data_IF_363318872696
#
_entry.id   IF_363318872696
#
_cell.length_a   1.000
_cell.length_b   1.000
_cell.length_c   1.000
_cell.angle_alpha   90.00
_cell.angle_beta   90.00
_cell.angle_gamma   90.00
#
_symmetry.space_group_name_H-M   'P 1'
#
loop_
_entity.id
_entity.type
_entity.pdbx_description
1 polymer ?
#
# COMPACT_ATOMS: atom_id res chain seq x y z
N UNK A 1 -28.56 32.42 -10.27
CA UNK A 1 -26.96 31.68 -10.09
C UNK A 1 -26.35 31.45 -9.08
N UNK A 2 -26.61 31.34 -7.86
CA UNK A 2 -25.93 30.81 -7.15
C UNK A 2 -25.79 29.42 -7.07
N UNK A 3 -26.81 28.89 -7.31
CA UNK A 3 -27.36 27.46 -7.13
C UNK A 3 -26.65 26.37 -8.63
N UNK A 4 -26.54 26.93 -9.62
CA UNK A 4 -25.31 26.24 -10.40
C UNK A 4 -24.21 26.10 -10.30
N UNK A 5 -23.47 27.13 -9.01
CA UNK A 5 -21.86 26.93 -8.76
C UNK A 5 -21.94 25.95 -7.64
N UNK A 6 -22.94 25.91 -6.59
CA UNK A 6 -23.09 24.52 -6.05
C UNK A 6 -23.39 23.46 -6.13
N UNK A 7 -23.81 23.29 -7.35
CA UNK A 7 -24.36 22.33 -8.00
C UNK A 7 -23.13 21.45 -8.36
N UNK A 8 -22.16 22.14 -9.29
CA UNK A 8 -20.84 21.57 -9.42
C UNK A 8 -20.27 21.44 -8.45
N UNK A 9 -19.94 22.57 -7.31
CA UNK A 9 -19.25 21.88 -6.18
C UNK A 9 -19.20 21.12 -5.60
N UNK A 10 -20.56 20.46 -5.45
CA UNK A 10 -21.43 19.29 -4.94
C UNK A 10 -20.40 18.24 -5.27
N UNK A 11 -20.29 17.96 -6.95
CA UNK A 11 -19.81 17.03 -7.91
C UNK A 11 -18.71 16.84 -7.91
N UNK A 12 -17.83 17.78 -7.40
CA UNK A 12 -16.16 17.82 -7.21
C UNK A 12 -15.92 17.45 -6.23
N UNK A 13 -16.57 17.80 -4.42
CA UNK A 13 -16.54 17.53 -3.11
C UNK A 13 -16.65 15.97 -3.62
N UNK A 14 -17.70 15.58 -3.97
CA UNK A 14 -17.74 13.97 -4.06
C UNK A 14 -17.13 13.19 -4.80
N UNK A 15 -16.06 13.54 -5.40
CA UNK A 15 -14.76 13.43 -6.09
C UNK A 15 -13.60 13.51 -5.08
N UNK A 16 -13.31 14.61 -4.84
CA UNK A 16 -12.07 14.91 -3.98
C UNK A 16 -12.23 14.37 -2.60
N UNK A 17 -13.68 13.69 -2.30
CA UNK A 17 -13.59 13.65 -0.77
C UNK A 17 -13.14 12.60 -0.51
N UNK A 18 -12.81 11.39 -1.07
CA UNK A 18 -11.84 10.39 -0.58
C UNK A 18 -10.53 10.91 -0.26
N UNK A 19 -9.52 11.55 -1.36
CA UNK A 19 -8.40 12.12 -1.46
C UNK A 19 -8.13 13.00 0.20
N UNK A 20 -9.11 13.90 0.15
CA UNK A 20 -9.29 14.63 0.98
C UNK A 20 -9.26 14.04 2.55
N UNK A 21 -9.47 12.75 2.39
CA UNK A 21 -9.88 12.15 4.27
C UNK A 21 -8.66 11.10 4.12
N UNK A 22 -7.98 10.80 3.20
CA UNK A 22 -6.54 10.32 3.44
C UNK A 22 -5.66 11.86 3.71
N UNK A 23 -6.00 12.65 2.78
CA UNK A 23 -4.72 13.83 2.94
C UNK A 23 -5.03 14.59 4.12
N UNK A 24 -6.17 14.41 4.78
CA UNK A 24 -6.21 14.83 6.11
C UNK A 24 -6.23 13.66 7.11
N UNK A 25 -5.56 12.54 7.38
CA UNK A 25 -5.23 11.67 8.32
C UNK A 25 -3.98 12.02 8.93
N UNK A 26 -4.24 11.95 10.21
CA UNK A 26 -2.77 11.73 10.84
C UNK A 26 -2.58 10.00 11.37
N UNK A 27 -1.41 10.42 9.93
CA UNK A 27 -1.20 8.88 10.30
C UNK A 27 -0.46 8.43 11.72
N UNK A 28 -0.14 9.20 12.39
CA UNK A 28 0.39 8.86 13.47
C UNK A 28 -0.32 7.86 14.56
N UNK A 29 -2.04 8.82 14.47
CA UNK A 29 -2.91 8.12 15.39
C UNK A 29 -4.15 7.81 14.90
N UNK A 30 -3.88 7.45 13.19
CA UNK A 30 -5.18 6.07 12.56
C UNK A 30 -4.99 4.46 13.23
N UNK A 31 -5.52 3.90 13.44
CA UNK A 31 -5.39 2.42 13.63
C UNK A 31 -4.81 1.86 12.54
N UNK A 32 -4.79 0.71 12.29
CA UNK A 32 -4.54 -0.30 11.15
C UNK A 32 -6.35 -0.20 10.73
N UNK A 33 -7.17 -0.93 11.54
CA UNK A 33 -8.75 -1.10 11.37
C UNK A 33 -9.25 0.18 10.58
N UNK A 34 -8.69 1.24 11.61
CA UNK A 34 -9.51 2.15 10.81
C UNK A 34 -8.81 3.00 9.28
N UNK A 35 -7.75 2.63 9.31
CA UNK A 35 -7.23 2.85 7.57
C UNK A 35 -7.87 1.58 6.64
N UNK A 36 -7.56 0.33 7.27
CA UNK A 36 -8.20 -0.93 6.38
C UNK A 36 -9.71 0.01 6.22
N UNK A 37 -10.92 0.51 6.89
CA UNK A 37 -12.42 0.94 6.49
C UNK A 37 -12.04 1.90 5.78
N UNK A 38 -11.14 3.16 5.73
CA UNK A 38 -11.27 3.96 4.95
C UNK A 38 -10.68 3.66 3.54
N UNK A 39 -9.53 2.47 3.13
CA UNK A 39 -9.14 1.86 2.11
C UNK A 39 -10.79 1.19 1.44
N UNK A 40 -11.47 0.41 2.21
CA UNK A 40 -12.30 -0.29 1.76
C UNK A 40 -13.60 0.50 1.05
N UNK A 41 -13.83 1.97 1.87
CA UNK A 41 -14.88 2.55 1.46
C UNK A 41 -14.24 3.27 0.09
N UNK A 42 -12.64 3.14 -0.41
CA UNK A 42 -12.94 4.45 -1.34
C UNK A 42 -12.66 3.54 -2.60
N UNK A 43 -13.37 4.37 -3.71
CA UNK A 43 -13.70 4.12 -4.72
C UNK A 43 -12.81 3.87 -6.07
N UNK A 44 -12.34 3.48 -7.12
CA UNK A 44 -11.26 2.88 -7.96
C UNK A 44 -10.99 4.16 -8.38
N UNK A 45 -11.86 5.31 -8.51
CA UNK A 45 -12.01 6.91 -8.93
C UNK A 45 -11.41 7.21 -8.20
N UNK A 46 -11.58 7.07 -6.86
CA UNK A 46 -10.33 7.94 -5.32
C UNK A 46 -9.36 7.36 -5.40
N UNK A 47 -9.63 6.48 -5.32
CA UNK A 47 -8.10 5.98 -5.20
C UNK A 47 -7.11 6.08 -6.48
N UNK A 48 -7.37 6.34 -7.75
CA UNK A 48 -6.52 6.66 -9.00
C UNK A 48 -6.54 8.60 -8.56
N UNK A 49 -7.22 8.73 -8.02
CA UNK A 49 -7.18 10.81 -7.73
C UNK A 49 -6.04 10.73 -6.75
N UNK A 50 -5.58 9.43 -5.56
CA UNK A 50 -4.75 9.67 -4.84
C UNK A 50 -3.53 9.80 -5.69
N UNK A 51 -3.82 8.46 -6.50
CA UNK A 51 -2.50 8.26 -6.99
C UNK A 51 -1.52 9.09 -8.16
N UNK A 52 -2.87 10.19 -8.86
CA UNK A 52 -2.12 11.77 -9.37
C UNK A 52 -1.76 12.25 -8.57
N UNK A 53 -2.10 12.85 -7.43
CA UNK A 53 -1.09 13.80 -6.58
C UNK A 53 -0.36 13.20 -5.61
N UNK A 54 0.90 13.70 -6.55
CA UNK A 54 2.65 12.68 -6.51
C UNK A 54 3.20 13.50 -5.12
N UNK A 55 2.24 14.16 -4.32
CA UNK A 55 2.70 14.45 -3.07
C UNK A 55 2.03 13.46 -2.10
N UNK A 56 0.98 13.68 -2.19
CA UNK A 56 -0.08 12.44 -1.12
C UNK A 56 0.08 11.49 -1.67
N UNK A 57 0.27 10.89 -3.01
CA UNK A 57 0.62 9.26 -3.40
C UNK A 57 2.41 8.93 -2.28
N UNK A 58 3.30 9.64 -2.24
CA UNK A 58 4.78 9.64 -1.78
C UNK A 58 3.97 9.74 -0.24
N UNK A 59 3.27 10.69 0.28
CA UNK A 59 3.34 10.83 1.62
C UNK A 59 2.76 8.92 2.35
N UNK A 60 1.59 8.76 1.32
CA UNK A 60 0.87 7.63 1.52
C UNK A 60 1.53 6.35 1.85
N UNK A 61 2.28 6.15 0.39
CA UNK A 61 3.55 5.14 0.81
C UNK A 61 4.70 5.00 1.82
N UNK A 62 5.15 6.30 1.89
CA UNK A 62 6.11 6.24 3.10
C UNK A 62 4.70 5.90 4.41
N UNK A 63 3.79 6.31 4.79
CA UNK A 63 3.59 5.76 5.52
C UNK A 63 3.17 4.69 5.95
N UNK A 64 2.57 4.07 4.99
CA UNK A 64 2.06 2.37 4.68
C UNK A 64 3.50 1.88 5.01
N UNK A 65 4.44 1.70 4.49
CA UNK A 65 5.85 1.52 4.39
C UNK A 65 6.33 1.33 5.80
N UNK A 66 6.55 2.89 6.63
CA UNK A 66 6.95 3.00 8.05
C UNK A 66 5.85 2.43 9.20
N UNK A 67 4.52 1.80 8.67
CA UNK A 67 3.64 1.39 9.07
C UNK A 67 3.98 -0.52 9.37
N UNK A 68 5.08 -0.74 8.13
CA UNK A 68 5.06 -2.32 8.08
C UNK A 68 6.30 -2.70 9.25
N UNK A 69 7.12 -1.73 10.13
CA UNK A 69 7.83 -2.03 10.58
C UNK A 69 7.44 -2.05 11.95
N UNK A 70 6.20 -1.34 12.63
CA UNK A 70 5.54 -1.40 13.27
C UNK A 70 4.44 -2.30 13.76
N UNK A 71 4.07 -3.34 12.67
CA UNK A 71 2.85 -4.18 12.59
C UNK A 71 3.44 -4.99 12.14
N UNK A 72 5.22 -5.46 12.18
CA UNK A 72 5.68 -7.13 11.79
C UNK A 72 5.76 -7.81 13.12
N UNK A 73 5.29 -8.74 12.86
CA UNK A 73 5.30 -10.14 14.03
C UNK A 73 6.55 -10.84 14.09
N UNK A 74 7.50 -10.52 15.04
CA UNK A 74 8.94 -10.99 14.70
C UNK A 74 8.74 -12.62 15.55
N UNK A 75 7.57 -12.88 16.19
CA UNK A 75 7.30 -14.44 16.54
C UNK A 75 7.26 -15.45 15.30
N UNK A 76 6.30 -14.96 14.07
CA UNK A 76 5.72 -15.59 13.13
C UNK A 76 7.00 -15.59 11.97
N UNK A 77 7.72 -14.76 12.39
CA UNK A 77 9.33 -14.38 11.14
C UNK A 77 9.92 -15.93 11.80
N UNK A 78 10.14 -15.93 12.76
CA UNK A 78 11.12 -17.16 13.25
C UNK A 78 12.40 -16.03 12.94
N UNK A 79 13.13 -17.37 12.15
CA UNK A 79 14.62 -17.11 11.77
C UNK A 79 14.63 -16.73 9.91
N UNK A 80 13.39 -16.34 9.64
CA UNK A 80 13.36 -16.14 8.16
C UNK A 80 14.10 -14.71 7.85
N UNK A 81 15.20 -15.22 6.92
CA UNK A 81 15.70 -14.19 6.54
C UNK A 81 15.20 -13.86 5.38
N UNK A 82 15.00 -12.40 4.87
CA UNK A 82 15.07 -12.25 3.59
C UNK A 82 13.88 -10.66 3.05
N UNK A 83 14.94 -10.10 1.89
CA UNK A 83 15.14 -9.38 1.34
C UNK A 83 13.50 -9.16 0.66
N UNK A 84 12.70 -8.76 0.39
CA UNK A 84 11.31 -8.13 -0.24
C UNK A 84 11.36 -6.80 -1.12
N UNK A 85 11.34 -6.67 -1.82
CA UNK A 85 11.21 -5.60 -3.49
C UNK A 85 9.59 -4.80 -3.61
N UNK A 86 9.32 -4.11 -3.60
CA UNK A 86 7.99 -3.62 -3.80
C UNK A 86 7.92 -2.58 -4.98
N UNK A 87 7.81 -2.95 -5.91
CA UNK A 87 7.37 -1.92 -7.48
C UNK A 87 6.14 -1.68 -7.45
N UNK A 88 5.63 -0.50 -6.48
CA UNK A 88 4.41 -0.20 -6.85
C UNK A 88 4.37 0.74 -8.46
N UNK A 89 3.94 1.06 -9.13
CA UNK A 89 3.79 1.06 -10.39
C UNK A 89 2.28 2.34 -10.20
N UNK A 90 2.57 3.51 -10.85
CA UNK A 90 1.91 4.68 -11.13
C UNK A 90 0.93 4.57 -12.50
N UNK A 91 0.25 5.63 -12.82
CA UNK A 91 -0.20 5.66 -14.16
C UNK A 91 0.08 5.90 -14.94
N UNK A 92 1.86 7.11 -14.83
CA UNK A 92 3.05 7.50 -15.73
C UNK A 92 3.47 5.96 -16.06
N UNK A 93 5.15 6.64 -17.28
CA UNK A 93 6.22 5.49 -17.42
C UNK A 93 6.88 6.00 -15.86
N UNK A 94 7.03 6.87 -15.42
CA UNK A 94 8.05 7.23 -14.38
C UNK A 94 7.71 7.80 -13.04
N UNK A 95 6.68 7.12 -12.98
CA UNK A 95 5.56 6.68 -11.78
C UNK A 95 6.16 5.63 -10.34
N UNK A 96 7.10 5.08 -11.06
CA UNK A 96 7.41 3.68 -10.43
C UNK A 96 7.53 3.83 -8.32
N UNK A 97 7.25 3.89 -7.96
CA UNK A 97 8.03 3.42 -6.48
C UNK A 97 8.51 2.89 -6.28
N UNK A 98 9.96 2.31 -5.45
CA UNK A 98 10.70 1.23 -5.22
C UNK A 98 10.67 1.17 -3.51
N UNK A 99 10.00 0.28 -2.75
CA UNK A 99 10.72 -0.07 -1.81
C UNK A 99 11.19 -1.15 -1.22
N UNK A 100 11.87 -1.42 -0.10
CA UNK A 100 12.52 -2.87 0.11
C UNK A 100 12.49 -3.20 1.68
N UNK A 101 11.35 -4.07 2.01
CA UNK A 101 11.40 -4.56 3.33
C UNK A 101 12.34 -5.72 3.88
N UNK A 102 13.30 -5.61 4.08
CA UNK A 102 14.34 -6.53 5.15
C UNK A 102 14.26 -7.17 6.24
N UNK A 103 13.93 -8.65 6.16
CA UNK A 103 13.43 -9.33 7.44
C UNK A 103 14.81 -9.79 7.49
N UNK A 104 15.32 -9.87 8.78
CA UNK A 104 16.82 -10.74 9.59
C UNK A 104 16.63 -10.54 11.22
N UNK A 105 17.07 -12.07 11.32
CA UNK A 105 17.17 -11.63 13.20
C UNK A 105 16.01 -10.92 13.73
N UNK A 106 14.85 -11.77 13.51
CA UNK A 106 13.33 -11.38 14.28
C UNK A 106 12.99 -9.83 14.03
N UNK A 107 13.65 -8.97 12.84
CA UNK A 107 13.24 -7.82 12.99
C UNK A 107 13.07 -6.77 11.69
N UNK A 108 12.48 -6.14 10.93
CA UNK A 108 12.29 -5.75 9.95
C UNK A 108 12.91 -4.22 9.88
N UNK A 109 13.40 -4.03 8.23
CA UNK A 109 13.83 -2.76 8.16
C UNK A 109 13.08 -2.69 6.70
N UNK A 110 12.32 -0.91 6.84
CA UNK A 110 11.94 -0.57 5.62
C UNK A 110 13.06 0.42 5.02
N UNK A 111 12.96 0.46 3.80
CA UNK A 111 13.84 1.27 3.04
C UNK A 111 13.45 2.11 1.71
N UNK A 112 13.34 2.72 0.97
CA UNK A 112 12.94 3.81 0.21
C UNK A 112 13.84 3.44 -1.30
N UNK A 113 13.71 2.81 -1.89
CA UNK A 113 14.99 2.71 -3.17
C UNK A 113 15.38 1.37 -3.53
N UNK A 114 16.33 1.12 -4.17
CA UNK A 114 16.45 -0.37 -4.80
C UNK A 114 18.18 -0.31 -3.90
N UNK A 115 18.62 -1.46 -3.89
CA UNK A 115 19.38 -1.76 -3.19
C UNK A 115 20.49 -2.82 -4.03
N UNK A 116 21.34 -2.66 -4.10
CA UNK A 116 22.27 -3.41 -5.06
C UNK A 116 22.20 -4.79 -4.41
N UNK A 117 22.04 -5.25 -3.24
CA UNK A 117 21.38 -6.76 -2.87
C UNK A 117 20.11 -7.34 -3.56
N UNK A 118 20.65 -8.75 -3.80
CA UNK A 118 19.25 -9.62 -5.04
C UNK A 118 17.83 -9.64 -3.89
N UNK A 119 16.84 -9.17 -4.33
CA UNK A 119 16.03 -9.69 -3.34
C UNK A 119 15.90 -10.93 -3.79
N UNK A 120 15.32 -11.59 -2.61
CA UNK A 120 14.59 -13.36 -2.66
C UNK A 120 13.25 -12.95 -3.16
N UNK A 121 12.04 -12.19 -3.16
CA UNK A 121 11.26 -12.05 -4.23
C UNK A 121 10.84 -10.35 -4.47
N UNK A 122 10.14 -10.22 -5.79
CA UNK A 122 10.11 -9.07 -6.03
C UNK A 122 8.44 -8.95 -6.49
N UNK A 123 8.03 -8.07 -6.01
CA UNK A 123 6.36 -8.00 -6.01
C UNK A 123 5.72 -6.50 -6.70
N UNK A 124 5.10 -6.90 -7.90
CA UNK A 124 4.73 -5.20 -8.63
C UNK A 124 3.76 -5.62 -8.42
N UNK A 125 2.76 -4.23 -7.97
CA UNK A 125 1.44 -3.81 -8.39
C UNK A 125 1.35 -2.26 -8.49
N UNK A 126 0.24 -1.88 -8.66
CA UNK A 126 -0.61 -0.86 -8.93
C UNK A 126 -0.74 -0.18 -7.33
N UNK A 127 -0.87 1.01 -7.46
CA UNK A 127 -1.30 1.84 -6.33
C UNK A 127 -2.79 1.34 -5.63
N UNK A 128 -3.66 0.90 -6.60
CA UNK A 128 -4.97 0.15 -5.98
C UNK A 128 -4.72 -1.29 -5.15
N UNK A 129 -3.94 -2.26 -6.02
CA UNK A 129 -3.79 -3.22 -5.40
C UNK A 129 -2.78 -3.07 -3.84
N UNK A 130 -1.78 -2.28 -4.31
CA UNK A 130 -0.68 -2.06 -2.70
C UNK A 130 -2.09 -1.83 -1.53
N UNK A 131 -3.03 -0.68 -1.88
CA UNK A 131 -3.64 0.13 -0.97
C UNK A 131 -4.44 -1.11 -0.57
N UNK A 132 -4.87 -2.14 -1.22
CA UNK A 132 -5.64 -2.94 -0.73
C UNK A 132 -5.02 -4.49 -0.26
N UNK A 133 -3.73 -4.48 -0.40
CA UNK A 133 -2.94 -5.55 0.10
C UNK A 133 -2.55 -5.35 1.52
N UNK A 134 -2.09 -4.44 1.35
CA UNK A 134 -1.67 -3.66 3.06
C UNK A 134 -2.82 -3.02 3.91
N UNK A 135 -4.07 -3.20 3.51
CA UNK A 135 -5.02 -2.52 4.72
C UNK A 135 -5.59 -3.80 4.32
N UNK A 136 -5.58 -5.27 4.64
CA UNK A 136 -5.73 -6.59 4.60
C UNK A 136 -7.24 -6.86 3.89
N UNK A 137 -7.84 -5.62 2.71
CA UNK A 137 -8.84 -5.71 1.66
C UNK A 137 -8.61 -6.44 0.66
N UNK A 138 -7.38 -7.36 0.57
CA UNK A 138 -7.44 -7.87 -0.63
C UNK A 138 -6.28 -8.86 -0.61
N UNK A 139 -6.01 -10.65 -0.16
CA UNK A 139 -4.79 -11.54 -0.67
C UNK A 139 -4.13 -11.65 -1.52
N UNK A 140 -2.41 -11.61 -1.38
CA UNK A 140 -1.29 -11.73 -1.86
C UNK A 140 -1.79 -12.89 -3.38
N UNK A 141 -2.42 -14.26 -2.96
CA UNK A 141 -2.73 -15.18 -3.70
C UNK A 141 -3.82 -14.92 -4.83
N UNK A 142 -5.03 -14.68 -4.07
CA UNK A 142 -5.89 -14.31 -4.95
C UNK A 142 -5.80 -13.10 -6.46
N UNK A 143 -4.59 -11.92 -5.57
CA UNK A 143 -4.37 -11.05 -6.58
C UNK A 143 -3.17 -11.87 -7.24
N UNK A 144 -2.58 -12.49 -6.94
CA UNK A 144 -1.70 -13.15 -7.74
C UNK A 144 -2.61 -13.99 -9.03
N UNK A 145 -3.38 -14.59 -8.65
CA UNK A 145 -3.96 -15.66 -9.66
C UNK A 145 -4.88 -14.55 -10.34
N UNK A 146 -5.15 -14.12 -9.99
CA UNK A 146 -6.25 -12.65 -11.26
C UNK A 146 -5.39 -11.56 -11.72
N UNK A 147 -4.00 -12.13 -11.86
CA UNK A 147 -3.30 -11.59 -12.06
C UNK A 147 -2.80 -9.65 -11.78
N UNK A 148 -3.54 -9.60 -10.97
CA UNK A 148 -3.08 -8.18 -10.87
C UNK A 148 -1.77 -7.74 -9.96
N UNK A 149 -1.19 -8.75 -9.45
CA UNK A 149 -0.09 -8.77 -8.97
C UNK A 149 1.44 -9.32 -9.43
N UNK A 150 2.40 -8.74 -10.19
CA UNK A 150 2.86 -10.12 -10.42
C UNK A 150 4.25 -10.50 -9.47
N UNK A 151 4.59 -11.80 -9.60
CA UNK A 151 6.49 -11.92 -8.64
C UNK A 151 6.86 -12.53 -9.18
N UNK A 152 8.05 -11.81 -8.77
CA UNK A 152 9.38 -12.33 -9.55
C UNK A 152 10.20 -12.95 -7.98
N UNK A 153 10.64 -14.48 -8.57
CA UNK A 153 11.42 -14.70 -7.18
C UNK A 153 10.60 -16.03 -6.32
N UNK A 154 10.61 -15.93 -5.13
CA UNK A 154 10.12 -16.81 -4.48
C UNK A 154 8.55 -16.59 -3.90
N UNK A 155 7.66 -17.26 -5.12
CA UNK A 155 6.48 -17.16 -4.95
C UNK A 155 6.01 -17.74 -3.40
N UNK A 156 6.30 -18.48 -2.90
CA UNK A 156 5.77 -19.32 -1.52
C UNK A 156 6.10 -17.76 -0.33
N UNK A 157 7.05 -17.33 -0.57
CA UNK A 157 7.03 -16.67 0.73
C UNK A 157 6.29 -15.13 0.19
N UNK A 158 6.45 -14.92 -0.72
CA UNK A 158 5.06 -13.40 -1.33
C UNK A 158 3.77 -13.67 -1.05
N UNK A 159 3.13 -15.34 -0.96
CA UNK A 159 1.90 -15.79 -0.89
C UNK A 159 2.20 -15.62 0.52
N UNK A 160 2.54 -15.94 1.76
CA UNK A 160 2.49 -16.24 2.98
C UNK A 160 2.90 -14.79 3.63
N UNK A 161 2.99 -13.72 2.84
CA UNK A 161 3.70 -12.49 3.69
C UNK A 161 3.09 -11.32 4.47
N UNK A 162 1.64 -11.67 4.36
CA UNK A 162 0.41 -11.33 5.57
C UNK A 162 0.78 -12.02 6.86
N UNK A 163 1.44 -12.96 7.02
CA UNK A 163 1.56 -13.68 7.93
C UNK A 163 2.22 -12.94 8.89
N UNK A 164 3.23 -12.70 8.36
CA UNK A 164 4.47 -12.02 9.22
C UNK A 164 3.89 -10.40 9.51
N UNK A 165 3.08 -9.54 9.67
CA UNK A 165 2.61 -8.27 9.91
C UNK A 165 0.89 -8.70 10.35
N UNK A 166 0.69 -7.62 11.50
CA UNK A 166 -0.70 -7.49 12.13
C UNK A 166 -1.47 -6.62 11.27
N UNK A 167 -2.15 -7.48 9.99
CA UNK A 167 -2.88 -6.96 9.52
C UNK A 167 -4.67 -7.22 9.34
N UNK A 168 -5.20 -6.17 9.76
CA UNK A 168 -6.73 -6.04 9.90
C UNK A 168 -7.81 -6.87 9.00
N UNK A 169 -8.59 -7.52 9.55
CA UNK A 169 -9.64 -7.82 9.04
C UNK A 169 -11.06 -7.19 9.21
N UNK A 170 -11.46 -6.63 7.87
CA UNK A 170 -12.50 -5.78 7.66
C UNK A 170 -13.64 -5.50 7.04
#
# INVERSE_FOLDING_TARGET
MADEVDGIGSAEKGTAKGAEKIAALDFASVTPEEFARIVKGLSSKEIADIARDGELRTRVLQEVFGRMERQFKPETAGSLKALIRWKVTGSGDNDEAVYETDIADGTCTVREGRSNAEPRVTLIMGDAEFLKLVSGNASPVTMFMMRKVKIAGDVALASGLTRYFDIPKV
#
